data_IF_568551023852
#
_entry.id   IF_568551023852
#
_cell.length_a   1.000
_cell.length_b   1.000
_cell.length_c   1.000
_cell.angle_alpha   90.00
_cell.angle_beta   90.00
_cell.angle_gamma   90.00
#
_symmetry.space_group_name_H-M   'P 1'
#
loop_
_entity.id
_entity.type
_entity.pdbx_description
1 polymer ?
#
# COMPACT_ATOMS: atom_id res chain seq x y z
N UNK A 1 6.89 -7.91 3.97
CA UNK A 1 6.90 -8.28 2.73
C UNK A 1 7.67 -8.06 1.95
N UNK A 2 7.93 -8.51 0.32
CA UNK A 2 9.20 -8.36 -0.18
C UNK A 2 8.45 -6.92 -1.44
N UNK A 3 9.39 -6.20 -1.93
CA UNK A 3 8.98 -5.23 -2.86
C UNK A 3 8.39 -5.63 -4.15
N UNK A 4 8.99 -6.99 -4.57
CA UNK A 4 8.29 -7.66 -5.48
C UNK A 4 6.76 -8.09 -5.50
N UNK A 5 6.27 -8.39 -4.21
CA UNK A 5 5.54 -8.90 -3.80
C UNK A 5 4.06 -7.28 -3.53
N UNK A 6 4.75 -6.48 -2.99
CA UNK A 6 4.17 -5.46 -2.69
C UNK A 6 3.81 -4.54 -4.38
N UNK A 7 4.69 -4.65 -5.04
CA UNK A 7 4.05 -4.23 -6.93
C UNK A 7 3.29 -4.77 -7.28
N UNK A 8 3.13 -6.66 -6.89
CA UNK A 8 2.27 -7.40 -7.52
C UNK A 8 0.59 -6.84 -6.79
N UNK A 9 0.86 -6.91 -5.35
CA UNK A 9 -0.62 -6.29 -4.79
C UNK A 9 -1.10 -5.10 -5.35
N UNK A 10 -0.07 -4.34 -5.57
CA UNK A 10 -0.47 -2.94 -6.22
C UNK A 10 -0.84 -2.81 -7.75
N UNK A 11 -0.45 -3.48 -8.36
CA UNK A 11 -0.34 -3.90 -9.51
C UNK A 11 0.57 -2.61 -10.68
N UNK A 12 1.83 -2.37 -9.68
CA UNK A 12 2.37 -1.22 -10.40
C UNK A 12 3.80 -1.81 -10.78
N UNK A 13 4.51 -0.60 -11.67
CA UNK A 13 5.88 -1.15 -11.76
C UNK A 13 6.72 -0.10 -11.21
N UNK A 14 8.03 -0.83 -11.04
CA UNK A 14 9.34 -0.45 -10.08
C UNK A 14 9.54 1.13 -10.86
N UNK A 15 9.30 1.65 -11.55
CA UNK A 15 9.70 3.08 -12.20
C UNK A 15 8.39 3.94 -12.60
N UNK A 16 7.49 3.30 -11.74
CA UNK A 16 5.91 4.22 -11.66
C UNK A 16 6.11 5.46 -10.75
N UNK A 17 6.21 6.75 -11.25
CA UNK A 17 5.70 7.91 -9.88
C UNK A 17 5.35 7.51 -8.38
N UNK A 18 5.20 7.88 -7.45
CA UNK A 18 4.60 8.31 -6.38
C UNK A 18 3.32 8.16 -6.32
N UNK A 19 3.17 9.68 -7.30
CA UNK A 19 1.68 9.74 -6.96
C UNK A 19 0.40 8.72 -8.19
N UNK A 20 1.19 7.90 -8.79
CA UNK A 20 0.15 6.96 -9.79
C UNK A 20 0.71 5.68 -9.00
N UNK A 21 1.51 5.43 -8.00
CA UNK A 21 1.01 4.54 -6.61
C UNK A 21 0.21 4.37 -6.17
N UNK A 22 -0.16 5.76 -5.36
CA UNK A 22 -1.06 6.12 -4.23
C UNK A 22 -2.40 6.55 -5.01
N UNK A 23 -2.58 6.43 -6.14
CA UNK A 23 -3.59 6.67 -6.99
C UNK A 23 -4.40 4.51 -7.00
N UNK A 24 -3.43 4.06 -7.07
CA UNK A 24 -3.77 2.66 -7.29
C UNK A 24 -3.79 2.10 -5.97
N UNK A 25 -3.17 2.50 -4.70
CA UNK A 25 -3.52 2.30 -3.78
C UNK A 25 -5.43 2.99 -3.17
N UNK A 26 -4.92 4.10 -3.14
CA UNK A 26 -6.21 4.19 -3.10
C UNK A 26 -7.95 4.02 -3.18
N UNK A 27 -7.71 3.59 -5.08
CA UNK A 27 -8.14 2.59 -5.38
C UNK A 27 -8.67 1.36 -5.04
N UNK A 28 -7.90 0.66 -4.85
CA UNK A 28 -7.83 -1.07 -4.37
C UNK A 28 -8.22 -0.90 -2.93
N UNK A 29 -7.90 0.05 -2.32
CA UNK A 29 -8.32 0.09 -1.09
C UNK A 29 -10.02 0.90 -0.59
N UNK A 30 -10.21 1.25 -1.57
CA UNK A 30 -11.77 1.68 -1.85
C UNK A 30 -12.69 0.34 -1.74
N UNK A 31 -12.07 -0.66 -3.06
CA UNK A 31 -12.51 -1.36 -3.87
C UNK A 31 -12.77 -2.34 -2.61
N UNK A 32 -11.91 -2.74 -1.73
CA UNK A 32 -11.66 -3.84 -0.78
C UNK A 32 -12.21 -3.71 0.39
N UNK A 33 -12.32 -2.17 0.85
CA UNK A 33 -13.25 -1.72 2.31
C UNK A 33 -14.84 -2.10 1.70
N UNK A 34 -15.08 -1.68 0.68
CA UNK A 34 -16.74 -2.13 0.31
C UNK A 34 -16.92 -3.38 -0.01
N UNK A 35 -15.94 -4.11 -0.68
CA UNK A 35 -16.25 -5.60 -1.24
C UNK A 35 -15.31 -6.76 -0.72
N UNK A 36 -14.30 -6.48 -0.23
CA UNK A 36 -13.20 -7.06 -0.25
C UNK A 36 -13.10 -7.47 1.29
N UNK A 37 -12.20 -8.37 1.97
CA UNK A 37 -12.21 -8.55 3.13
C UNK A 37 -10.90 -8.14 3.57
N UNK A 38 -10.93 -8.24 5.41
CA UNK A 38 -9.88 -7.38 6.46
C UNK A 38 -8.34 -7.77 5.98
N UNK A 39 -8.44 -9.28 5.78
CA UNK A 39 -7.12 -9.85 5.36
C UNK A 39 -6.53 -9.25 3.62
N UNK A 40 -7.86 -8.58 2.81
CA UNK A 40 -7.36 -8.19 1.30
C UNK A 40 -6.90 -6.87 1.78
N UNK A 41 -7.56 -6.37 2.09
CA UNK A 41 -7.70 -4.31 2.67
C UNK A 41 -6.12 -4.30 3.43
N UNK A 42 -6.00 -5.04 4.20
CA UNK A 42 -4.92 -4.91 5.13
C UNK A 42 -3.07 -5.50 4.48
N UNK A 43 -3.45 -6.91 3.16
CA UNK A 43 -2.06 -7.07 1.97
C UNK A 43 -1.93 -5.51 1.45
N UNK A 44 -3.56 -4.91 0.93
CA UNK A 44 -3.42 -3.63 0.44
C UNK A 44 -2.40 -2.48 0.71
N UNK A 45 -2.80 -2.03 2.37
CA UNK A 45 -2.13 -1.00 3.34
C UNK A 45 -0.85 -1.61 3.24
N UNK A 46 -0.38 -2.60 3.50
CA UNK A 46 1.29 -3.37 3.67
C UNK A 46 2.15 -2.45 2.71
N UNK A 47 1.38 -2.98 1.52
CA UNK A 47 2.10 -2.95 0.06
C UNK A 47 2.28 -1.69 -0.12
N UNK A 48 1.76 -0.68 0.00
CA UNK A 48 1.78 0.49 0.47
C UNK A 48 2.83 1.20 1.14
N UNK A 49 2.72 0.66 2.44
CA UNK A 49 3.96 1.22 3.30
C UNK A 49 5.56 0.50 3.02
N UNK A 50 5.29 -0.79 2.00
CA UNK A 50 6.64 -1.21 1.62
C UNK A 50 7.09 -0.45 0.76
N UNK A 51 6.09 -0.44 -0.32
CA UNK A 51 6.79 0.94 -1.21
C UNK A 51 6.70 2.36 -0.84
N UNK A 52 6.47 2.61 -0.17
CA UNK A 52 6.95 3.90 0.57
C UNK A 52 8.48 4.00 0.92
N UNK A 53 8.58 3.04 1.85
CA UNK A 53 10.00 2.59 2.25
C UNK A 53 10.89 2.48 1.58
N UNK A 54 10.50 1.95 0.27
CA UNK A 54 11.53 1.64 -0.99
C UNK A 54 11.74 3.25 -1.68
N UNK A 55 10.83 3.66 -1.90
CA UNK A 55 11.20 4.78 -2.63
C UNK A 55 12.09 6.02 -1.54
N UNK A 56 11.59 6.17 -0.81
CA UNK A 56 12.61 6.93 0.11
C UNK A 56 13.83 6.40 0.68
N UNK A 57 14.30 4.98 0.12
CA UNK A 57 15.59 4.40 0.16
C UNK A 57 15.92 5.00 -0.79
N UNK A 58 15.13 5.02 -1.76
CA UNK A 58 16.10 5.31 -3.25
C UNK A 58 16.00 7.02 -3.52
N UNK A 59 15.74 7.90 -2.57
CA UNK A 59 15.22 8.90 -2.41
C UNK A 59 14.52 10.16 -3.40
N UNK A 60 13.48 9.22 -3.67
CA UNK A 60 12.57 9.50 -4.18
C UNK A 60 11.14 10.15 -3.31
N UNK A 61 10.52 11.40 -3.66
CA UNK A 61 9.69 12.05 -2.71
C UNK A 61 8.32 10.83 -2.87
N UNK A 62 8.39 10.91 -1.62
CA UNK A 62 6.94 10.28 -1.10
C UNK A 62 5.91 11.20 -0.34
N UNK A 63 6.19 12.19 -0.25
CA UNK A 63 5.02 13.43 0.26
C UNK A 63 3.14 12.98 -0.05
N UNK A 64 3.13 11.99 0.71
CA UNK A 64 1.43 11.96 0.97
C UNK A 64 1.08 12.41 1.95
N UNK A 65 0.29 13.71 2.33
CA UNK A 65 -0.25 13.97 3.78
C UNK A 65 -1.10 13.07 4.31
N UNK A 66 -1.83 12.42 3.33
CA UNK A 66 -2.66 11.75 3.82
C UNK A 66 -2.33 10.39 4.84
N UNK A 67 -2.23 9.53 6.08
CA UNK A 67 -2.52 8.70 6.64
C UNK A 67 -4.03 8.38 6.75
N UNK A 68 -4.38 7.39 5.71
CA UNK A 68 -5.57 6.80 6.29
C UNK A 68 -5.94 6.69 8.12
N UNK A 69 -6.40 7.48 8.56
CA UNK A 69 -6.09 7.21 10.27
C UNK A 69 -7.31 6.20 10.23
N UNK A 70 -7.46 5.60 11.25
CA UNK A 70 -7.80 4.46 11.84
C UNK A 70 -7.67 3.15 11.92
N UNK A 71 -7.21 2.30 10.69
CA UNK A 71 -7.20 0.66 10.53
C UNK A 71 -5.79 0.26 11.37
N UNK A 72 -5.95 0.98 12.59
CA UNK A 72 -4.21 0.61 13.57
C UNK A 72 -4.55 -0.80 14.32
N UNK A 73 -6.17 -1.16 14.18
CA UNK A 73 -6.15 -1.84 15.86
C UNK A 73 -6.37 -3.73 15.15
N UNK A 74 -6.56 -4.47 14.55
CA UNK A 74 -7.00 -5.68 14.36
C UNK A 74 -5.86 -6.14 13.14
N UNK A 75 -4.83 -5.97 13.30
CA UNK A 75 -4.02 -6.99 12.52
C UNK A 75 -3.46 -8.29 13.16
N UNK A 76 -4.37 -9.40 13.00
CA UNK A 76 -3.77 -10.88 13.66
C UNK A 76 -2.17 -11.09 12.93
N UNK A 77 -1.72 -11.18 13.85
CA UNK A 77 -0.61 -11.82 14.27
C UNK A 77 -0.33 -12.89 13.26
N UNK A 78 0.70 -13.38 12.59
CA UNK A 78 1.37 -14.41 11.81
C UNK A 78 1.84 -15.52 13.03
N UNK A 79 0.54 -16.50 12.66
CA UNK A 79 0.87 -17.73 13.07
C UNK A 79 0.86 -18.61 12.12
#
# INVERSE_FOLDING_TARGET
>A
MAVAEAQLILGVDPKMPWGEVVKRYKHLFEVNEKHGSFYLQSKVYRARERLEKEYEAEGRKTSDGESPSNVQQRLPGKD
#
